data_IF_908744672132
#
_entry.id   IF_908744672132
#
_cell.length_a   1.000
_cell.length_b   1.000
_cell.length_c   1.000
_cell.angle_alpha   90.00
_cell.angle_beta   90.00
_cell.angle_gamma   90.00
#
_symmetry.space_group_name_H-M   'P 1'
#
loop_
_entity.id
_entity.type
_entity.pdbx_description
1 polymer ?
#
# COMPACT_ATOMS: atom_id res chain seq x y z
N UNK A 1 11.56 15.04 7.03
CA UNK A 1 10.93 14.04 6.04
C UNK A 1 11.83 12.98 5.42
N UNK A 2 11.30 11.85 5.24
CA UNK A 2 12.77 11.21 4.09
C UNK A 2 12.72 11.46 3.12
N UNK A 3 13.80 11.57 1.87
CA UNK A 3 13.63 11.69 0.58
C UNK A 3 13.21 10.82 -0.20
N UNK A 4 12.05 10.66 -0.93
CA UNK A 4 11.85 10.19 -1.75
C UNK A 4 13.17 9.27 -3.00
N UNK A 5 12.62 7.72 -2.79
CA UNK A 5 13.48 7.21 -3.43
C UNK A 5 13.21 6.31 -4.29
N UNK A 6 13.04 6.47 -5.67
CA UNK A 6 13.04 5.09 -7.05
C UNK A 6 14.13 4.50 -7.74
N UNK A 7 14.19 3.61 -7.17
CA UNK A 7 14.92 2.44 -7.82
C UNK A 7 14.24 1.35 -8.15
N UNK A 8 14.89 1.04 -9.39
CA UNK A 8 15.12 -0.14 -10.41
C UNK A 8 15.61 -1.21 -9.87
N UNK A 9 14.24 -2.12 -9.85
CA UNK A 9 14.36 -3.34 -8.96
C UNK A 9 13.56 -4.84 -9.81
N UNK A 10 13.65 -4.89 -11.27
CA UNK A 10 13.86 -5.84 -12.29
C UNK A 10 14.48 -7.17 -12.09
N UNK A 11 15.51 -7.10 -10.91
CA UNK A 11 16.64 -8.18 -10.73
C UNK A 11 16.59 -8.51 -9.12
N UNK A 12 15.52 -7.55 -8.74
CA UNK A 12 15.45 -8.21 -7.26
C UNK A 12 13.93 -9.17 -7.00
N UNK A 13 14.24 -10.08 -6.10
CA UNK A 13 13.09 -10.84 -5.41
C UNK A 13 12.33 -9.54 -4.28
N UNK A 14 11.09 -9.35 -4.31
CA UNK A 14 10.73 -8.28 -3.00
C UNK A 14 9.63 -9.45 -2.59
N UNK A 15 9.80 -9.92 -1.20
CA UNK A 15 8.99 -10.96 -0.22
C UNK A 15 8.35 -10.20 0.79
N UNK A 16 6.90 -10.01 0.55
CA UNK A 16 6.17 -9.43 1.95
C UNK A 16 5.40 -10.80 2.83
N UNK A 17 6.16 -10.84 3.74
CA UNK A 17 6.07 -11.73 4.95
C UNK A 17 5.44 -11.43 6.30
N UNK A 18 3.86 -11.64 5.78
CA UNK A 18 3.02 -11.99 7.33
C UNK A 18 3.01 -12.67 8.36
N UNK A 19 4.02 -12.16 9.94
CA UNK A 19 4.43 -12.50 11.02
C UNK A 19 3.13 -13.61 11.56
N UNK A 20 2.00 -13.53 11.21
CA UNK A 20 0.51 -14.09 11.69
C UNK A 20 0.43 -13.17 12.85
N UNK A 21 0.47 -12.16 13.54
CA UNK A 21 0.50 -11.15 14.29
C UNK A 21 -0.14 -10.11 14.27
N UNK A 22 -0.28 -9.15 15.47
CA UNK A 22 -0.77 -7.82 15.35
C UNK A 22 0.37 -7.31 16.04
N UNK A 23 0.60 -5.66 15.23
CA UNK A 23 1.56 -4.44 16.09
C UNK A 23 1.23 -4.57 17.50
N UNK A 24 2.13 -4.41 18.13
CA UNK A 24 1.93 -3.95 19.52
C UNK A 24 2.04 -2.29 19.96
N UNK A 25 1.48 -1.49 20.15
CA UNK A 25 0.95 0.05 20.28
C UNK A 25 0.57 -0.06 21.96
N UNK A 26 2.08 0.74 22.51
CA UNK A 26 1.40 1.72 23.32
C UNK A 26 -0.21 2.18 23.82
N UNK A 27 -0.57 2.05 25.08
CA UNK A 27 -2.20 2.08 25.86
C UNK A 27 -2.17 3.23 25.31
N UNK A 28 -1.18 4.52 25.55
CA UNK A 28 -1.66 5.82 24.96
C UNK A 28 -1.92 6.36 23.61
N UNK A 29 -1.06 6.15 22.89
CA UNK A 29 -1.03 5.82 21.43
C UNK A 29 -2.25 5.12 20.60
N UNK A 30 -2.97 3.90 21.30
CA UNK A 30 -4.17 3.37 21.05
C UNK A 30 -5.60 4.28 21.64
N UNK A 31 -5.26 4.87 22.60
CA UNK A 31 -6.52 5.49 22.92
C UNK A 31 -6.38 7.16 21.88
N UNK A 32 -5.06 7.54 21.83
CA UNK A 32 -5.20 8.47 20.58
C UNK A 32 -5.76 7.89 19.15
N UNK A 33 -5.38 7.28 18.96
CA UNK A 33 -6.22 6.49 17.60
C UNK A 33 -7.44 6.26 17.26
N UNK A 34 -8.44 5.90 18.96
CA UNK A 34 -9.41 5.34 19.14
C UNK A 34 -9.90 6.63 19.16
N UNK A 35 -9.56 7.36 19.89
CA UNK A 35 -10.34 8.84 19.90
C UNK A 35 -10.50 9.67 18.87
N UNK A 36 -9.30 9.60 17.65
CA UNK A 36 -9.48 10.05 16.74
C UNK A 36 -10.54 9.35 15.55
N UNK A 37 -10.53 8.10 15.39
CA UNK A 37 -11.32 7.17 14.76
C UNK A 37 -12.88 7.72 15.38
N UNK A 38 -13.15 8.10 16.41
CA UNK A 38 -14.26 7.89 16.53
C UNK A 38 -15.10 9.41 16.46
N UNK A 39 -14.10 10.62 15.99
CA UNK A 39 -14.26 11.93 15.95
C UNK A 39 -14.76 11.74 14.53
N UNK A 40 -13.84 11.11 13.95
CA UNK A 40 -14.34 11.14 11.86
C UNK A 40 -15.75 10.38 11.47
N UNK A 41 -16.05 8.94 12.32
CA UNK A 41 -17.40 8.87 12.55
C UNK A 41 -18.64 9.78 13.05
N UNK A 42 -18.05 10.47 14.08
CA UNK A 42 -19.19 11.71 14.41
C UNK A 42 -19.42 12.54 13.54
N UNK A 43 -18.61 13.10 12.48
CA UNK A 43 -18.31 14.33 11.39
C UNK A 43 -19.07 13.65 10.31
N UNK A 44 -19.85 12.64 10.42
CA UNK A 44 -20.75 12.00 9.15
C UNK A 44 -19.96 10.82 8.07
N UNK A 45 -18.15 10.96 8.84
CA UNK A 45 -17.76 9.87 7.78
C UNK A 45 -18.09 8.66 7.34
N UNK A 46 -18.76 7.68 6.22
CA UNK A 46 -19.21 6.69 6.16
C UNK A 46 -17.73 5.77 5.64
N UNK A 47 -17.13 5.47 6.88
CA UNK A 47 -15.85 4.80 6.81
C UNK A 47 -15.96 3.41 7.81
N UNK A 48 -14.74 2.46 7.36
CA UNK A 48 -14.90 1.07 7.73
C UNK A 48 -13.58 0.91 8.45
N UNK A 49 -13.66 0.33 9.64
CA UNK A 49 -12.33 -0.28 10.04
C UNK A 49 -11.54 -1.42 10.09
N UNK A 50 -11.27 -1.46 8.65
CA UNK A 50 -10.47 -2.53 8.06
C UNK A 50 -9.18 -3.00 8.85
N UNK A 51 -8.75 -4.17 8.54
CA UNK A 51 -7.02 -4.70 8.61
C UNK A 51 -6.41 -3.89 7.95
N UNK A 52 -5.06 -3.49 8.19
CA UNK A 52 -3.78 -3.05 7.27
C UNK A 52 -3.11 -3.94 7.60
N UNK A 53 -1.96 -3.90 6.63
CA UNK A 53 -0.67 -4.58 7.18
C UNK A 53 0.44 -3.74 7.33
N UNK A 54 1.16 -3.18 8.61
CA UNK A 54 2.25 -2.51 8.69
C UNK A 54 3.47 -2.94 8.45
N UNK A 55 4.36 -2.64 8.10
CA UNK A 55 6.00 -3.02 8.00
C UNK A 55 5.79 -2.77 9.79
N UNK A 56 7.01 -4.04 9.80
CA UNK A 56 7.98 -3.78 11.09
C UNK A 56 9.17 -4.38 11.09
N UNK A 57 9.75 -5.10 10.17
CA UNK A 57 11.26 -5.26 9.80
C UNK A 57 11.70 -4.78 8.70
N UNK A 58 12.70 -5.21 8.18
CA UNK A 58 13.31 -5.00 6.48
C UNK A 58 14.61 -5.31 6.81
N UNK A 59 14.75 -6.77 5.86
CA UNK A 59 15.57 -7.27 5.37
C UNK A 59 16.25 -7.02 4.04
N UNK A 60 17.63 -6.51 3.84
CA UNK A 60 18.12 -5.95 2.46
C UNK A 60 19.39 -7.40 2.40
N UNK A 61 19.07 -7.89 0.81
CA UNK A 61 20.40 -8.60 0.73
C UNK A 61 20.00 -7.98 -0.81
N UNK A 62 21.82 -9.03 -1.81
CA UNK A 62 21.93 -8.27 -2.89
C UNK A 62 20.95 -8.52 -4.12
N UNK A 63 20.21 -9.26 -3.75
CA UNK A 63 19.04 -10.12 -4.88
C UNK A 63 17.63 -10.64 -4.10
N UNK A 64 17.67 -9.49 -2.66
CA UNK A 64 16.12 -10.12 -2.22
C UNK A 64 16.12 -9.11 -0.79
N UNK A 65 14.84 -8.33 -0.99
CA UNK A 65 14.08 -7.53 -0.35
C UNK A 65 12.93 -8.12 0.34
N UNK A 66 13.31 -8.26 1.59
CA UNK A 66 12.36 -9.03 2.60
C UNK A 66 11.69 -8.00 3.52
N UNK A 67 10.01 -8.00 3.41
CA UNK A 67 9.22 -7.40 4.35
C UNK A 67 8.28 -7.77 4.80
N UNK A 68 9.20 -7.39 6.29
CA UNK A 68 7.52 -8.70 7.09
C UNK A 68 6.61 -7.58 7.83
N UNK A 69 5.58 -7.67 7.52
CA UNK A 69 4.43 -7.42 8.33
C UNK A 69 3.82 -8.09 9.42
N UNK A 70 2.89 -6.79 10.15
CA UNK A 70 1.88 -7.29 10.96
C UNK A 70 0.77 -7.24 10.86
N UNK A 71 -0.45 -7.28 11.17
CA UNK A 71 -1.66 -6.86 10.96
C UNK A 71 -1.62 -5.19 12.25
N UNK A 72 -2.23 -4.13 11.74
CA UNK A 72 -3.29 -3.40 12.77
C UNK A 72 -4.27 -3.16 12.05
N UNK A 73 -5.24 -1.80 12.15
CA UNK A 73 -6.20 -1.32 11.38
C UNK A 73 -6.14 0.16 10.44
N UNK A 74 -7.30 0.57 9.85
CA UNK A 74 -7.85 1.34 9.04
C UNK A 74 -7.46 2.42 9.75
N UNK A 75 -7.87 2.54 11.51
CA UNK A 75 -7.62 3.89 12.44
C UNK A 75 -6.53 4.21 12.28
N UNK A 76 -5.51 3.01 12.65
CA UNK A 76 -4.30 3.57 12.76
C UNK A 76 -3.47 4.06 11.46
N UNK A 77 -3.80 3.47 10.44
CA UNK A 77 -3.52 4.22 8.91
C UNK A 77 -3.64 5.38 9.15
N UNK A 78 -4.91 6.72 9.27
CA UNK A 78 -5.73 7.22 9.21
C UNK A 78 -4.93 8.28 10.24
N UNK A 79 -5.00 7.76 11.32
CA UNK A 79 -3.78 8.37 12.44
C UNK A 79 -2.86 8.51 11.95
N UNK A 80 -1.97 7.85 11.19
CA UNK A 80 -0.62 7.95 10.81
C UNK A 80 -0.35 9.07 9.72
N UNK A 81 -1.28 9.01 8.71
CA UNK A 81 -1.00 10.41 7.51
C UNK A 81 -1.51 11.19 7.62
N UNK A 82 -2.61 11.58 9.09
CA UNK A 82 -2.97 12.75 9.90
C UNK A 82 -2.08 13.32 10.64
N UNK A 83 -1.22 12.63 11.42
CA UNK A 83 0.16 13.20 12.67
C UNK A 83 -0.50 13.16 13.64
N UNK A 84 -1.82 12.15 14.04
CA UNK A 84 -2.13 12.53 15.20
C UNK A 84 -1.21 11.49 16.13
N UNK A 85 -0.24 10.95 16.04
CA UNK A 85 0.48 9.88 16.53
C UNK A 85 1.72 10.42 16.26
N UNK A 86 2.83 9.66 17.20
CA UNK A 86 3.90 10.13 16.91
C UNK A 86 4.83 8.78 15.86
N UNK A 87 5.50 9.81 14.67
CA UNK A 87 5.94 8.47 13.56
C UNK A 87 6.68 7.71 14.12
N UNK A 88 6.96 7.88 15.28
CA UNK A 88 7.61 5.83 15.81
C UNK A 88 6.71 5.38 15.72
N UNK A 89 5.57 5.52 16.06
CA UNK A 89 4.23 4.87 16.16
C UNK A 89 3.63 4.65 14.81
N UNK A 90 4.26 4.60 13.85
CA UNK A 90 3.41 5.56 12.93
C UNK A 90 2.63 3.73 12.22
N UNK A 91 1.89 3.73 11.68
CA UNK A 91 1.53 2.46 10.46
C UNK A 91 2.43 2.78 9.53
N UNK A 92 3.33 1.85 8.59
CA UNK A 92 3.65 2.03 7.59
C UNK A 92 3.56 1.03 6.44
N UNK A 93 3.16 1.30 5.28
CA UNK A 93 2.51 0.20 4.76
C UNK A 93 3.29 -0.10 3.46
N UNK A 94 3.21 -1.16 2.75
CA UNK A 94 3.28 -1.97 1.51
C UNK A 94 2.21 -1.47 0.73
N UNK A 95 2.30 -0.97 -0.14
CA UNK A 95 1.21 -1.13 -1.77
C UNK A 95 1.88 -1.36 -3.08
N UNK A 96 0.75 -1.56 -4.08
CA UNK A 96 1.32 -2.04 -5.07
C UNK A 96 0.86 -0.54 -6.06
N UNK A 97 1.29 -0.25 -7.17
CA UNK A 97 1.02 0.22 -8.13
C UNK A 97 1.21 -0.05 -9.57
N UNK A 98 0.84 0.22 -11.20
CA UNK A 98 0.77 0.09 -12.04
C UNK A 98 1.47 1.10 -12.53
N UNK A 99 2.55 1.32 -13.30
CA UNK A 99 2.47 2.49 -14.39
C UNK A 99 2.41 2.04 -15.76
N UNK A 100 1.16 2.20 -16.26
CA UNK A 100 0.88 1.81 -17.18
C UNK A 100 0.39 3.14 -18.73
N UNK A 101 1.36 2.02 -19.46
CA UNK A 101 1.80 3.05 -20.97
C UNK A 101 0.87 2.92 -21.69
N UNK A 102 0.42 3.14 -23.02
CA UNK A 102 -0.49 2.97 -23.65
C UNK A 102 0.45 2.96 -25.27
N UNK A 103 0.22 1.96 -26.43
CA UNK A 103 0.49 2.06 -27.67
C UNK A 103 0.64 3.33 -28.20
N UNK A 104 0.27 4.41 -28.05
CA UNK A 104 0.10 5.71 -28.25
C UNK A 104 1.18 6.77 -27.36
N UNK A 105 1.55 6.13 -26.40
CA UNK A 105 2.75 6.57 -25.44
C UNK A 105 2.48 7.54 -24.57
N UNK A 106 1.00 6.96 -24.00
CA UNK A 106 0.34 8.20 -22.84
C UNK A 106 0.57 7.01 -21.64
N UNK A 107 0.77 8.08 -20.22
CA UNK A 107 0.45 7.05 -19.10
C UNK A 107 -0.90 7.50 -18.11
N UNK A 108 -1.83 6.61 -17.69
CA UNK A 108 -2.81 6.00 -17.43
C UNK A 108 -2.32 6.67 -15.81
N UNK A 109 -3.66 7.72 -15.12
CA UNK A 109 -3.63 8.14 -13.72
C UNK A 109 -5.07 8.56 -13.72
N UNK A 110 -5.67 7.61 -12.17
CA UNK A 110 -6.48 7.67 -11.59
C UNK A 110 -6.64 9.07 -10.86
N UNK A 111 -7.81 9.51 -11.22
CA UNK A 111 -8.26 10.67 -9.89
C UNK A 111 -9.21 9.86 -8.56
N UNK A 112 -8.94 9.89 -7.30
CA UNK A 112 -9.58 9.63 -6.35
C UNK A 112 -10.82 10.01 -6.20
N UNK A 113 -11.70 9.33 -5.96
CA UNK A 113 -13.30 9.59 -5.75
C UNK A 113 -13.63 10.56 -4.71
N UNK A 114 -14.40 11.33 -4.73
CA UNK A 114 -15.19 12.60 -3.62
C UNK A 114 -15.53 11.97 -2.38
N UNK A 115 -15.62 10.54 -2.24
CA UNK A 115 -16.26 9.52 -0.70
C UNK A 115 -14.64 9.32 -0.54
N UNK A 116 -13.76 9.44 -0.82
CA UNK A 116 -12.29 8.41 -0.77
C UNK A 116 -11.96 9.24 0.80
N UNK A 117 -10.71 8.72 1.30
CA UNK A 117 -9.99 9.41 2.08
C UNK A 117 -8.89 10.34 1.92
N UNK A 118 -8.89 10.46 0.43
CA UNK A 118 -7.76 11.27 -0.37
C UNK A 118 -8.48 11.78 -1.84
N UNK A 119 -9.44 12.48 -1.62
CA UNK A 119 -10.11 13.00 -2.30
C UNK A 119 -9.66 13.96 -3.87
N UNK A 120 -9.50 13.77 -5.18
CA UNK A 120 -8.67 14.97 -5.91
C UNK A 120 -7.59 14.30 -6.05
N UNK A 121 -6.87 13.36 -5.27
CA UNK A 121 -5.56 12.66 -5.21
C UNK A 121 -5.35 12.30 -6.76
N UNK A 122 -4.33 12.45 -7.51
CA UNK A 122 -3.58 11.49 -8.68
C UNK A 122 -2.90 10.77 -8.54
N UNK A 123 -3.15 9.77 -8.80
CA UNK A 123 -2.34 8.42 -7.96
C UNK A 123 -2.08 7.21 -9.88
N UNK A 124 -0.99 6.55 -9.73
CA UNK A 124 -1.03 5.16 -10.51
C UNK A 124 -2.04 4.47 -9.93
N UNK A 125 -3.10 3.09 -10.78
CA UNK A 125 -3.83 2.59 -10.46
C UNK A 125 -2.97 1.32 -9.49
N UNK A 126 -3.80 0.77 -8.34
CA UNK A 126 -3.43 -0.02 -7.72
C UNK A 126 -4.19 0.24 -5.87
N UNK A 127 -3.32 -0.67 -5.02
CA UNK A 127 -4.17 -0.69 -3.88
C UNK A 127 -3.56 -1.22 -3.00
N UNK A 128 -4.06 -0.83 -1.83
CA UNK A 128 -3.09 -1.59 -0.13
C UNK A 128 -3.50 -3.16 -0.51
N UNK A 129 -2.67 -3.76 0.30
CA UNK A 129 -2.45 -5.22 0.17
C UNK A 129 -3.53 -5.67 1.63
N UNK A 130 -4.55 -6.89 1.13
CA UNK A 130 -5.23 -7.14 1.95
C UNK A 130 -5.00 -8.92 2.45
N UNK A 131 -6.22 -9.39 2.95
CA UNK A 131 -6.03 -10.60 3.51
C UNK A 131 -6.46 -11.49 1.97
N UNK A 132 -7.22 -11.48 1.01
CA UNK A 132 -7.14 -12.37 0.03
C UNK A 132 -5.77 -11.97 -0.36
N UNK A 133 -4.84 -11.26 -0.40
CA UNK A 133 -3.85 -11.22 -1.32
C UNK A 133 -3.12 -12.48 -0.62
N UNK A 134 -3.02 -12.80 0.60
CA UNK A 134 -2.15 -13.76 1.48
C UNK A 134 -1.87 -15.08 0.87
N UNK A 135 -1.14 -15.91 0.81
CA UNK A 135 -0.88 -17.25 0.45
C UNK A 135 -0.36 -17.80 1.47
N UNK A 136 -0.13 -17.90 2.22
CA UNK A 136 0.04 -18.68 3.55
C UNK A 136 0.77 -17.88 4.61
N UNK A 137 2.09 -17.66 4.91
CA UNK A 137 2.27 -16.56 5.51
C UNK A 137 3.09 -15.42 4.22
N UNK A 138 2.84 -15.54 3.02
CA UNK A 138 3.43 -14.39 2.22
C UNK A 138 2.31 -14.13 1.60
N UNK A 139 2.71 -12.18 1.10
CA UNK A 139 1.59 -11.58 0.50
C UNK A 139 2.14 -11.75 -1.46
N UNK A 140 1.32 -12.15 -1.78
CA UNK A 140 1.77 -12.09 -3.11
C UNK A 140 1.03 -10.83 -3.74
N UNK A 141 2.17 -9.98 -4.34
CA UNK A 141 1.70 -8.96 -5.06
C UNK A 141 1.38 -8.89 -6.27
N UNK A 142 1.62 -9.90 -7.26
CA UNK A 142 1.38 -9.68 -8.51
C UNK A 142 -0.41 -9.99 -8.38
N UNK A 143 -0.78 -10.89 -7.33
CA UNK A 143 -2.18 -11.08 -7.25
C UNK A 143 -2.87 -9.92 -6.90
N UNK A 144 -2.46 -9.47 -5.74
CA UNK A 144 -2.97 -8.09 -5.39
C UNK A 144 -3.28 -6.89 -6.88
N UNK A 145 -2.11 -6.82 -7.69
CA UNK A 145 -2.17 -5.64 -8.84
C UNK A 145 -2.54 -5.91 -9.75
N UNK A 146 -2.30 -7.66 -10.14
CA UNK A 146 -4.18 -7.85 -11.35
C UNK A 146 -4.83 -7.83 -10.95
N UNK A 147 -5.46 -7.64 -9.63
CA UNK A 147 -7.01 -7.88 -9.09
C UNK A 147 -7.54 -6.19 -9.68
N UNK A 148 -6.24 -5.14 -9.27
CA UNK A 148 -6.87 -3.81 -9.09
C UNK A 148 -6.92 -3.20 -10.22
N UNK A 149 -5.97 -4.10 -11.28
CA UNK A 149 -5.96 -3.35 -12.40
C UNK A 149 -7.15 -3.88 -13.42
N UNK A 150 -7.72 -5.28 -13.02
CA UNK A 150 -8.75 -5.14 -13.59
C UNK A 150 -10.18 -4.31 -12.81
N UNK A 151 -9.88 -4.14 -11.75
CA UNK A 151 -11.01 -3.66 -11.23
C UNK A 151 -11.47 -1.55 -11.94
N UNK A 152 -9.81 -1.33 -11.55
CA UNK A 152 -9.88 0.07 -12.03
C UNK A 152 -10.14 0.33 -12.95
N UNK A 153 -9.22 -0.62 -14.32
CA UNK A 153 -8.80 -0.34 -15.32
C UNK A 153 -9.59 -1.22 -16.48
N UNK A 154 -10.37 -2.18 -15.63
CA UNK A 154 -10.85 -3.72 -16.74
C UNK A 154 -10.24 -4.31 -17.30
N UNK A 155 -8.43 -3.88 -16.82
CA UNK A 155 -7.48 -4.44 -17.98
C UNK A 155 -7.01 -6.39 -17.03
N UNK A 156 -7.06 -7.11 -17.77
CA UNK A 156 -6.69 -8.39 -17.64
C UNK A 156 -5.34 -8.71 -18.40
N UNK A 157 -4.32 -8.42 -17.24
CA UNK A 157 -2.46 -8.46 -17.64
C UNK A 157 -2.16 -10.14 -18.31
N UNK A 158 -3.26 -10.95 -17.97
CA UNK A 158 -2.98 -12.34 -18.80
C UNK A 158 -3.46 -12.09 -20.58
N UNK A 159 -4.58 -11.24 -20.58
CA UNK A 159 -4.62 -10.96 -22.22
C UNK A 159 -3.70 -10.01 -23.36
N UNK A 160 -3.10 -11.12 -23.73
CA UNK A 160 -1.99 -10.81 -24.93
C UNK A 160 -2.62 -9.82 -25.99
N UNK A 161 -3.48 -9.59 -26.09
CA UNK A 161 -4.25 -8.52 -27.15
C UNK A 161 -3.74 -7.87 -26.59
N UNK A 162 -4.32 -7.40 -25.85
CA UNK A 162 -4.18 -6.02 -24.70
C UNK A 162 -3.22 -5.87 -23.96
N UNK A 163 -2.11 -6.26 -23.75
CA UNK A 163 -0.91 -6.10 -22.75
C UNK A 163 0.34 -7.07 -23.37
N UNK A 164 0.79 -5.87 -23.84
CA UNK A 164 2.32 -6.62 -24.26
C UNK A 164 3.34 -7.24 -23.53
N UNK A 165 3.06 -6.42 -22.09
CA UNK A 165 4.47 -6.39 -21.19
C UNK A 165 3.74 -6.02 -19.81
N UNK A 166 3.93 -7.03 -18.76
CA UNK A 166 4.07 -6.82 -17.85
C UNK A 166 4.60 -6.82 -16.05
N UNK A 167 5.55 -6.52 -15.52
CA UNK A 167 6.27 -7.25 -14.50
C UNK A 167 6.70 -6.29 -13.69
N UNK A 168 7.29 -6.27 -12.53
CA UNK A 168 7.61 -5.53 -11.62
C UNK A 168 9.10 -4.84 -12.25
N UNK A 169 8.88 -3.38 -11.85
CA UNK A 169 9.80 -2.49 -11.96
C UNK A 169 10.01 -1.39 -11.05
N UNK A 170 9.84 -0.98 -10.40
CA UNK A 170 10.48 -0.15 -9.17
C UNK A 170 10.41 0.05 -8.24
N UNK A 171 10.69 0.13 -7.16
CA UNK A 171 10.44 0.43 -5.81
C UNK A 171 10.80 2.09 -5.16
N UNK A 172 9.57 2.07 -5.02
CA UNK A 172 9.35 3.39 -4.19
C UNK A 172 9.34 3.48 -2.84
N UNK A 173 10.72 4.21 -2.25
CA UNK A 173 10.53 4.13 -0.56
C UNK A 173 10.60 6.09 0.03
N UNK A 174 10.70 5.95 1.40
CA UNK A 174 10.92 7.09 1.87
C UNK A 174 9.55 8.38 1.93
N UNK A 175 9.65 9.80 1.31
CA UNK A 175 8.68 10.38 1.80
C UNK A 175 7.83 10.90 2.97
N UNK A 176 7.00 11.16 2.96
CA UNK A 176 6.09 11.92 4.42
C UNK A 176 5.92 11.13 5.38
N UNK A 177 5.68 9.56 4.67
CA UNK A 177 5.31 8.97 6.15
C UNK A 177 6.13 7.27 5.48
N UNK A 178 7.44 7.54 5.07
CA UNK A 178 7.83 6.12 4.68
C UNK A 178 7.58 5.14 3.89
N UNK A 179 6.52 5.08 3.45
CA UNK A 179 5.46 4.06 2.66
C UNK A 179 6.50 3.56 1.72
N UNK A 180 6.11 2.10 1.18
CA UNK A 180 6.85 1.42 0.07
C UNK A 180 5.76 1.29 -0.91
N UNK A 181 5.75 1.40 -1.87
CA UNK A 181 5.20 1.58 -3.28
C UNK A 181 5.93 0.43 -4.39
N UNK A 182 5.29 -0.86 -4.16
CA UNK A 182 5.77 -1.61 -5.78
C UNK A 182 5.37 -1.68 -6.94
N UNK A 183 6.48 -0.97 -7.82
CA UNK A 183 5.80 -0.33 -8.93
C UNK A 183 5.96 -1.08 -10.13
N UNK A 184 4.58 -1.85 -10.79
CA UNK A 184 4.56 -2.64 -11.89
C UNK A 184 4.60 -2.28 -13.19
#
# INVERSE_FOLDING_TARGET
MKDVIIQGVRDKNIDIVFMNEKISIPTNIQNQIDDYWLRLLKDGRNLRRGDVFTIFGIETGNKKLKIKVKLTDYAHYMATIENIIEKKYGCKVVHTSAFVETLDNKIIIGEMASNTSTPGYLQFPGGGLDKSDLEKNSINLNKNITKELKEELGINVSNKDHVKYFNLHFLKTGGKHDFYGVIF
#
